data_IF_714679893730
#
_entry.id   IF_714679893730
#
_cell.length_a   1.000
_cell.length_b   1.000
_cell.length_c   1.000
_cell.angle_alpha   90.00
_cell.angle_beta   90.00
_cell.angle_gamma   90.00
#
_symmetry.space_group_name_H-M   'P 1'
#
loop_
_entity.id
_entity.type
_entity.pdbx_description
1 polymer ?
#
# COMPACT_ATOMS: atom_id res chain seq x y z
N UNK A 1 17.55 -6.73 11.49
CA UNK A 1 16.16 -6.89 12.15
C UNK A 1 16.00 -5.43 11.24
N UNK A 2 14.70 -5.22 10.30
CA UNK A 2 13.86 -4.45 9.94
C UNK A 2 13.27 -3.87 11.06
N UNK A 3 13.25 -2.64 12.02
CA UNK A 3 12.13 -2.30 12.79
C UNK A 3 10.79 -2.19 12.28
N UNK A 4 9.69 -2.21 12.68
CA UNK A 4 8.32 -1.97 11.86
C UNK A 4 8.17 -0.67 11.94
N UNK A 5 8.82 0.29 12.40
CA UNK A 5 8.84 1.51 11.68
C UNK A 5 9.70 1.88 10.23
N UNK A 6 10.83 1.18 10.10
CA UNK A 6 11.31 1.39 9.32
C UNK A 6 10.61 0.48 8.02
N UNK A 7 10.02 0.13 8.47
CA UNK A 7 8.62 -0.39 7.20
C UNK A 7 7.51 0.25 6.76
N UNK A 8 6.95 0.71 7.83
CA UNK A 8 6.43 1.66 7.99
C UNK A 8 6.15 3.13 7.18
N UNK A 9 8.10 3.72 7.47
CA UNK A 9 8.33 4.42 7.17
C UNK A 9 8.67 4.21 5.36
N UNK A 10 9.18 3.34 5.10
CA UNK A 10 9.21 2.85 3.28
C UNK A 10 7.86 2.03 2.67
N UNK A 11 6.73 2.09 3.62
CA UNK A 11 5.69 1.97 2.64
C UNK A 11 4.93 3.85 2.41
N UNK A 12 5.38 4.86 3.57
CA UNK A 12 4.55 5.52 3.23
C UNK A 12 5.44 6.27 2.22
N UNK A 13 6.85 6.04 1.65
CA UNK A 13 7.73 6.69 0.71
C UNK A 13 7.27 6.51 -0.67
N UNK A 14 6.78 4.86 -0.57
CA UNK A 14 6.31 4.38 -1.27
C UNK A 14 4.93 4.92 -2.17
N UNK A 15 4.02 5.14 -0.80
CA UNK A 15 2.81 5.48 -1.35
C UNK A 15 2.95 7.11 -1.93
N UNK A 16 3.65 7.62 -1.38
CA UNK A 16 3.53 9.31 -1.90
C UNK A 16 4.24 9.26 -3.10
N UNK A 17 5.48 8.52 -3.64
CA UNK A 17 5.57 8.44 -5.05
C UNK A 17 5.03 8.14 -5.66
N UNK A 18 3.98 7.06 -5.45
CA UNK A 18 2.82 6.77 -6.25
C UNK A 18 1.71 7.55 -6.60
N UNK A 19 1.13 8.29 -5.52
CA UNK A 19 0.58 9.50 -5.80
C UNK A 19 1.05 10.70 -6.41
N UNK A 20 2.03 10.70 -6.27
CA UNK A 20 2.71 12.06 -6.75
C UNK A 20 2.56 12.02 -8.74
N UNK A 21 2.28 10.55 -9.24
CA UNK A 21 2.47 10.38 -10.80
C UNK A 21 3.83 10.26 -11.14
N UNK A 22 4.52 10.29 -10.20
CA UNK A 22 5.96 9.97 -10.71
C UNK A 22 6.49 8.73 -11.22
N UNK A 23 6.53 8.85 -12.33
CA UNK A 23 7.41 8.39 -13.53
C UNK A 23 8.36 7.25 -13.26
N UNK A 24 9.61 8.35 -12.47
CA UNK A 24 10.70 8.04 -12.09
C UNK A 24 10.55 6.56 -11.25
N UNK A 25 9.04 6.62 -10.22
CA UNK A 25 9.27 5.53 -9.31
C UNK A 25 8.63 4.06 -10.20
N UNK A 26 8.20 3.91 -10.99
CA UNK A 26 8.46 3.33 -11.80
C UNK A 26 9.21 2.36 -12.31
N UNK A 27 10.20 3.29 -12.55
CA UNK A 27 12.01 3.32 -13.24
C UNK A 27 12.07 2.64 -12.42
N UNK A 28 12.46 3.17 -10.84
CA UNK A 28 13.26 2.69 -9.64
C UNK A 28 12.81 1.14 -9.38
N UNK A 29 11.90 1.55 -9.79
CA UNK A 29 10.91 0.15 -8.85
C UNK A 29 11.44 -1.22 -9.49
N UNK A 30 11.67 -0.88 -11.02
CA UNK A 30 11.60 -1.77 -12.34
C UNK A 30 13.32 -2.08 -11.97
N UNK A 31 13.72 -0.69 -11.90
CA UNK A 31 15.23 -1.39 -11.85
C UNK A 31 15.91 -1.66 -10.43
N UNK A 32 15.24 -1.77 -9.56
CA UNK A 32 15.61 -2.04 -7.87
C UNK A 32 14.89 -3.87 -8.35
N UNK A 33 13.99 -4.18 -8.86
CA UNK A 33 13.58 -5.75 -9.00
C UNK A 33 14.18 -6.38 -9.89
N UNK A 34 15.40 -6.01 -10.50
CA UNK A 34 16.26 -6.30 -11.18
C UNK A 34 17.65 -6.57 -10.41
N UNK A 35 17.86 -5.73 -10.04
CA UNK A 35 19.28 -5.30 -8.96
C UNK A 35 18.87 -6.32 -7.76
N UNK A 36 18.14 -6.23 -7.04
CA UNK A 36 18.07 -6.71 -5.84
C UNK A 36 16.67 -7.08 -5.17
N UNK A 37 16.15 -8.44 -5.64
CA UNK A 37 14.67 -8.85 -5.20
C UNK A 37 14.55 -8.36 -3.73
N UNK A 38 15.59 -8.88 -2.70
CA UNK A 38 14.84 -8.34 -1.45
C UNK A 38 14.54 -6.70 -1.33
N UNK A 39 15.44 -5.95 -1.99
CA UNK A 39 15.15 -4.96 -1.97
C UNK A 39 13.48 -4.59 -2.22
N UNK A 40 12.86 -5.54 -3.09
CA UNK A 40 11.73 -5.13 -3.87
C UNK A 40 10.56 -6.01 -2.55
N UNK A 41 10.73 -7.03 -1.85
CA UNK A 41 10.53 -7.88 -0.84
C UNK A 41 10.51 -6.68 0.83
N UNK A 42 11.14 -6.05 0.90
CA UNK A 42 10.97 -5.17 1.97
C UNK A 42 10.34 -4.37 1.70
N UNK A 43 10.10 -3.62 0.55
CA UNK A 43 9.17 -2.74 0.27
C UNK A 43 7.75 -2.96 0.15
N UNK A 44 6.90 -4.07 -0.13
CA UNK A 44 6.05 -5.12 -0.12
C UNK A 44 6.08 -5.04 1.56
N UNK A 45 6.46 -5.11 2.07
CA UNK A 45 6.25 -5.86 3.46
C UNK A 45 6.36 -4.13 4.42
N UNK A 46 7.05 -3.22 3.66
CA UNK A 46 6.66 -2.06 4.45
C UNK A 46 5.27 -1.43 4.01
N UNK A 47 4.73 -1.34 2.46
CA UNK A 47 3.31 -1.08 2.11
C UNK A 47 2.67 -2.20 2.96
N UNK A 48 2.88 -3.18 2.86
CA UNK A 48 1.89 -4.16 3.63
C UNK A 48 1.32 -3.83 5.53
N UNK A 49 2.74 -3.11 6.00
CA UNK A 49 2.80 -2.74 7.18
C UNK A 49 1.90 -1.24 6.97
N UNK A 50 2.02 -0.78 6.87
CA UNK A 50 0.98 0.77 6.86
C UNK A 50 -0.05 0.80 6.17
N UNK A 51 -0.51 -0.35 5.32
CA UNK A 51 -2.07 -0.38 5.12
C UNK A 51 -2.57 -1.12 6.25
N UNK A 52 -1.55 -1.98 7.34
CA UNK A 52 -2.44 -2.55 8.29
C UNK A 52 -2.60 -1.13 9.56
N UNK A 53 -1.53 -0.29 9.58
CA UNK A 53 -1.78 0.65 10.57
C UNK A 53 -2.93 1.54 10.15
N UNK A 54 -3.00 1.84 8.79
CA UNK A 54 -3.94 2.72 8.49
C UNK A 54 -5.31 1.95 8.50
N UNK A 55 -5.50 0.50 8.26
CA UNK A 55 -6.92 0.04 8.32
C UNK A 55 -6.93 -0.07 10.27
N UNK A 56 -6.10 -0.39 11.32
CA UNK A 56 -6.37 -0.18 12.16
C UNK A 56 -6.66 1.63 12.56
N UNK A 57 -5.92 2.09 12.19
CA UNK A 57 -6.80 3.70 12.60
C UNK A 57 -8.35 3.80 12.18
N UNK A 58 -8.18 3.32 10.84
CA UNK A 58 -9.78 3.89 10.29
C UNK A 58 -10.70 2.74 11.51
N UNK A 59 -10.56 1.58 11.71
CA UNK A 59 -11.44 0.84 12.30
C UNK A 59 -11.79 1.45 13.85
N UNK A 60 -10.36 2.12 14.89
CA UNK A 60 -10.82 2.89 15.58
C UNK A 60 -11.29 4.11 15.66
N UNK A 61 -11.45 4.91 14.45
CA UNK A 61 -11.86 6.21 13.99
C UNK A 61 -13.13 5.96 13.99
N UNK A 62 -13.45 5.46 12.61
CA UNK A 62 -15.15 5.11 12.48
C UNK A 62 -15.78 4.34 12.93
N UNK A 63 -15.19 3.68 14.88
CA UNK A 63 -15.95 2.34 15.48
C UNK A 63 -16.54 1.20 14.43
N UNK A 64 -16.22 0.80 13.55
CA UNK A 64 -16.15 -0.49 13.22
C UNK A 64 -14.73 -1.69 12.86
N UNK A 65 -15.41 -2.52 12.66
CA UNK A 65 -14.45 -3.70 12.83
C UNK A 65 -13.41 -3.39 11.47
N UNK A 66 -12.09 -4.06 11.72
CA UNK A 66 -11.52 -3.73 10.38
C UNK A 66 -11.88 -4.71 8.96
N UNK A 67 -12.73 -5.73 9.48
CA UNK A 67 -13.28 -6.41 8.79
C UNK A 67 -14.55 -5.60 7.71
N UNK A 68 -15.47 -5.30 8.35
CA UNK A 68 -16.30 -5.04 7.83
C UNK A 68 -16.07 -3.48 6.78
N UNK A 69 -14.18 -2.64 7.19
CA UNK A 69 -13.98 -1.98 6.52
C UNK A 69 -13.68 -2.35 5.42
N UNK A 70 -12.69 -3.68 5.15
CA UNK A 70 -12.00 -4.37 4.26
C UNK A 70 -13.37 -4.84 3.16
N UNK A 71 -14.27 -5.34 3.68
CA UNK A 71 -15.51 -5.66 3.20
C UNK A 71 -16.28 -4.80 2.58
N UNK A 72 -16.40 -3.45 2.58
CA UNK A 72 -16.93 -2.16 1.85
C UNK A 72 -16.28 -1.90 1.12
N UNK A 73 -14.52 -1.54 1.29
CA UNK A 73 -13.51 -1.48 0.23
C UNK A 73 -13.42 -2.09 -0.86
N UNK A 74 -13.86 -3.88 -0.89
CA UNK A 74 -13.27 -4.73 -1.92
C UNK A 74 -14.59 -4.22 -2.44
N UNK A 75 -16.39 -3.97 -2.31
CA UNK A 75 -17.19 -4.01 -2.65
C UNK A 75 -17.24 -2.70 -4.04
N UNK A 76 -16.39 -1.66 -2.92
CA UNK A 76 -15.78 -0.08 -3.79
C UNK A 76 -15.34 -0.68 -5.04
N UNK A 77 -14.54 -1.00 -4.78
CA UNK A 77 -13.45 -1.62 -6.04
C UNK A 77 -13.76 -2.08 -7.17
N UNK A 78 -14.79 -3.05 -7.24
CA UNK A 78 -15.45 -4.10 -7.77
C UNK A 78 -16.16 -2.89 -8.96
N UNK A 79 -16.94 -1.92 -8.14
CA UNK A 79 -17.92 -0.70 -8.41
C UNK A 79 -17.24 0.10 -9.45
N UNK A 80 -16.07 0.39 -9.00
CA UNK A 80 -15.21 1.11 -10.27
C UNK A 80 -14.17 0.18 -11.13
N UNK A 81 -14.09 -1.05 -11.25
CA UNK A 81 -13.73 -1.59 -12.43
C UNK A 81 -14.86 -1.54 -13.43
N UNK A 82 -15.98 -2.08 -12.72
CA UNK A 82 -16.95 -2.69 -13.33
C UNK A 82 -17.29 -0.71 -14.56
N UNK A 83 -16.73 0.31 -13.71
CA UNK A 83 -17.17 1.60 -14.30
C UNK A 83 -16.47 1.97 -15.45
N UNK A 84 -14.69 1.43 -15.03
CA UNK A 84 -13.66 1.75 -16.32
C UNK A 84 -13.80 1.05 -17.40
N UNK A 85 -14.22 -0.11 -17.62
CA UNK A 85 -14.55 -0.89 -18.64
C UNK A 85 -15.31 -0.77 -19.44
N UNK A 86 -16.44 -0.11 -19.38
CA UNK A 86 -17.47 0.46 -20.40
C UNK A 86 -16.70 1.76 -20.79
#
# INVERSE_FOLDING_TARGET
MSSDYDRVRTGIEFMTAYVSGDELLTEYLGERRREDPAATETLLDGTAALCAALLQTLARTTRRSEHEILQELARGTHRREQRSGD
#
